data_IF_253158012791
#
_entry.id   IF_253158012791
#
_cell.length_a   1.000
_cell.length_b   1.000
_cell.length_c   1.000
_cell.angle_alpha   90.00
_cell.angle_beta   90.00
_cell.angle_gamma   90.00
#
_symmetry.space_group_name_H-M   'P 1'
#
loop_
_entity.id
_entity.type
_entity.pdbx_description
1 polymer ?
#
# COMPACT_ATOMS: atom_id res chain seq x y z
N UNK A 1 18.87 17.34 -0.95
CA UNK A 1 17.66 17.42 -1.13
C UNK A 1 17.05 16.50 -1.00
N UNK A 2 16.03 17.34 -0.10
CA UNK A 2 15.53 17.18 1.12
C UNK A 2 14.10 16.16 0.57
N UNK A 3 13.94 14.97 0.77
CA UNK A 3 12.71 14.63 0.72
C UNK A 3 11.77 15.14 1.53
N UNK A 4 10.81 15.92 1.56
CA UNK A 4 9.59 16.81 2.66
C UNK A 4 8.92 14.81 2.59
N UNK A 5 9.08 14.32 3.49
CA UNK A 5 8.04 13.26 3.42
C UNK A 5 6.52 13.33 3.23
N UNK A 6 6.05 13.67 2.10
CA UNK A 6 4.87 13.02 1.82
C UNK A 6 3.85 12.24 3.22
N UNK A 7 3.16 12.84 3.84
CA UNK A 7 2.13 12.17 4.64
C UNK A 7 1.40 11.17 4.25
N UNK A 8 1.85 9.74 4.36
CA UNK A 8 1.22 8.79 3.42
C UNK A 8 -0.06 8.96 3.92
N UNK A 9 -1.34 9.13 2.47
CA UNK A 9 -2.62 9.21 2.94
C UNK A 9 -3.16 8.05 2.83
N UNK A 10 -4.11 7.93 3.93
CA UNK A 10 -4.82 6.46 3.87
C UNK A 10 -6.38 7.00 4.14
N UNK A 11 -7.22 5.89 3.22
CA UNK A 11 -8.69 6.07 3.05
C UNK A 11 -9.37 6.38 4.25
N UNK A 12 -10.11 7.07 5.08
CA UNK A 12 -11.13 7.24 5.88
C UNK A 12 -11.73 6.18 6.43
N UNK A 13 -11.37 4.66 5.88
CA UNK A 13 -12.10 3.57 6.09
C UNK A 13 -10.80 2.92 6.79
N UNK A 14 -9.25 3.46 7.07
CA UNK A 14 -8.22 2.69 7.10
C UNK A 14 -7.85 1.28 6.08
N UNK A 15 -8.47 1.16 4.66
CA UNK A 15 -8.55 0.02 4.16
C UNK A 15 -7.07 0.07 3.35
N UNK A 16 -7.27 1.47 2.60
CA UNK A 16 -5.84 1.64 1.90
C UNK A 16 -5.09 2.70 2.04
N UNK A 17 -4.03 2.53 1.46
CA UNK A 17 -2.95 3.81 1.52
C UNK A 17 -2.40 4.26 0.16
N UNK A 18 -2.94 5.31 -0.40
CA UNK A 18 -2.75 6.17 -1.35
C UNK A 18 -1.45 6.60 -1.76
N UNK A 19 -0.90 5.66 -2.85
CA UNK A 19 0.45 6.25 -3.50
C UNK A 19 0.28 6.72 -4.95
N UNK A 20 0.43 7.98 -5.36
CA UNK A 20 0.87 8.49 -6.51
C UNK A 20 -0.53 7.89 -7.13
N UNK A 21 -1.56 8.65 -6.53
CA UNK A 21 -2.99 8.14 -7.32
C UNK A 21 -3.74 7.30 -7.01
N UNK A 22 -2.47 6.02 -6.89
CA UNK A 22 -3.37 4.53 -6.49
C UNK A 22 -3.43 3.89 -4.99
N UNK A 23 -4.45 3.16 -5.31
CA UNK A 23 -4.83 2.64 -3.63
C UNK A 23 -4.05 0.93 -3.11
N UNK A 24 -3.73 1.20 -2.42
CA UNK A 24 -2.98 -0.26 -1.68
C UNK A 24 -3.42 -0.11 -0.41
N UNK A 25 -3.73 -2.00 -0.41
CA UNK A 25 -4.65 -1.84 0.53
C UNK A 25 -3.54 -2.52 1.91
N UNK A 26 -4.50 -2.08 2.96
CA UNK A 26 -3.19 -2.02 4.06
C UNK A 26 -3.39 -3.63 4.32
N UNK A 27 -2.25 -3.50 5.65
CA UNK A 27 -2.08 -5.03 6.06
C UNK A 27 -3.84 -5.46 7.30
N UNK A 28 -3.91 -6.41 7.45
CA UNK A 28 -5.41 -6.77 8.32
C UNK A 28 -4.86 -5.89 9.68
N UNK A 29 -5.49 -5.02 10.49
CA UNK A 29 -5.37 -4.12 11.80
C UNK A 29 -5.27 -5.38 12.72
N UNK A 30 -6.14 -6.70 12.37
CA UNK A 30 -6.88 -7.63 13.30
C UNK A 30 -5.75 -8.71 13.79
N UNK A 31 -4.65 -8.72 13.20
CA UNK A 31 -3.49 -9.19 13.26
C UNK A 31 -2.77 -8.86 14.92
N UNK A 32 -2.47 -9.78 15.36
CA UNK A 32 -1.20 -9.72 16.61
C UNK A 32 -0.46 -8.81 16.82
N UNK A 33 0.19 -8.03 16.96
CA UNK A 33 1.33 -7.66 16.68
C UNK A 33 3.04 -8.53 16.05
N UNK A 34 2.70 -9.73 17.20
CA UNK A 34 3.90 -10.57 17.03
C UNK A 34 3.84 -11.33 15.68
N UNK A 35 2.70 -11.73 15.46
CA UNK A 35 2.52 -12.49 14.28
C UNK A 35 2.62 -11.48 12.88
N UNK A 36 2.05 -10.11 13.03
CA UNK A 36 2.16 -8.96 12.22
C UNK A 36 3.48 -8.82 11.72
N UNK A 37 4.41 -8.78 12.71
CA UNK A 37 6.03 -8.52 12.76
C UNK A 37 6.91 -9.89 12.32
N UNK A 38 6.22 -10.73 12.39
CA UNK A 38 6.77 -12.32 11.81
C UNK A 38 6.40 -12.39 10.24
N UNK A 39 5.23 -11.88 9.92
CA UNK A 39 5.45 -12.05 8.48
C UNK A 39 5.49 -10.60 7.64
N UNK A 40 5.97 -9.36 8.50
CA UNK A 40 6.98 -8.30 8.07
C UNK A 40 8.16 -8.58 7.68
N UNK A 41 8.92 -9.84 8.68
CA UNK A 41 10.02 -10.65 8.80
C UNK A 41 10.17 -11.43 7.15
N UNK A 42 9.26 -12.09 7.24
CA UNK A 42 8.99 -12.67 5.99
C UNK A 42 8.81 -12.01 4.63
N UNK A 43 7.90 -11.08 4.54
CA UNK A 43 8.16 -10.28 3.47
C UNK A 43 9.33 -9.56 3.23
N UNK A 44 10.29 -8.87 4.15
CA UNK A 44 11.27 -8.68 4.04
C UNK A 44 12.63 -9.34 3.55
N UNK A 45 12.85 -10.24 3.99
CA UNK A 45 13.63 -12.31 3.70
C UNK A 45 13.22 -12.26 1.92
N UNK A 46 12.20 -12.36 2.09
CA UNK A 46 11.70 -12.86 0.70
C UNK A 46 12.08 -11.94 -0.42
N UNK A 47 11.40 -9.96 -0.19
CA UNK A 47 12.38 -9.20 -1.04
C UNK A 47 13.68 -9.51 -1.04
N UNK A 48 14.67 -9.73 -0.42
CA UNK A 48 15.85 -9.34 -0.45
C UNK A 48 16.41 -11.10 -1.06
N UNK A 49 15.87 -12.07 -1.12
CA UNK A 49 16.01 -13.46 -2.34
C UNK A 49 15.38 -12.52 -3.71
N UNK A 50 14.76 -11.47 -3.97
CA UNK A 50 13.83 -11.21 -5.31
C UNK A 50 15.06 -10.54 -5.63
N UNK A 51 15.49 -9.40 -4.77
CA UNK A 51 17.43 -9.20 -5.57
C UNK A 51 18.42 -10.02 -5.62
N UNK A 52 18.39 -10.84 -4.60
CA UNK A 52 19.51 -11.75 -4.93
C UNK A 52 19.14 -12.44 -6.54
N UNK A 53 18.46 -13.01 -6.48
CA UNK A 53 18.19 -13.73 -7.84
C UNK A 53 18.12 -13.06 -8.93
N UNK A 54 17.69 -11.59 -9.23
CA UNK A 54 17.95 -10.86 -9.99
C UNK A 54 19.06 -10.69 -10.11
N UNK A 55 20.12 -10.60 -9.36
CA UNK A 55 21.73 -10.13 -9.52
C UNK A 55 22.31 -11.20 -10.15
N UNK A 56 21.77 -12.60 -9.52
CA UNK A 56 22.53 -13.44 -10.00
C UNK A 56 21.58 -14.08 -11.70
N UNK A 57 20.79 -13.45 -12.22
CA UNK A 57 20.31 -13.83 -13.61
C UNK A 57 19.51 -14.82 -13.15
N UNK A 58 18.84 -15.77 -12.03
CA UNK A 58 18.47 -16.69 -11.74
C UNK A 58 17.06 -17.18 -11.57
N UNK A 59 15.95 -17.48 -13.28
CA UNK A 59 14.86 -17.10 -13.07
C UNK A 59 14.33 -18.23 -12.06
N UNK A 60 14.81 -19.31 -11.63
CA UNK A 60 14.01 -20.47 -11.14
C UNK A 60 13.93 -19.84 -9.33
N UNK A 61 14.94 -19.20 -8.92
CA UNK A 61 15.48 -18.75 -7.45
C UNK A 61 14.28 -17.45 -7.83
N UNK A 62 14.32 -16.61 -8.96
CA UNK A 62 13.14 -15.19 -8.74
C UNK A 62 11.66 -15.66 -8.86
N UNK A 63 11.49 -16.83 -9.50
CA UNK A 63 10.11 -17.21 -9.48
C UNK A 63 9.83 -17.72 -7.66
N UNK A 64 10.12 -18.51 -7.32
CA UNK A 64 10.46 -18.88 -5.96
C UNK A 64 10.04 -17.83 -5.01
N UNK A 65 11.07 -16.69 -4.89
CA UNK A 65 11.21 -15.67 -4.51
C UNK A 65 10.02 -14.78 -4.18
N UNK A 66 9.10 -14.72 -5.89
CA UNK A 66 8.30 -13.81 -5.98
C UNK A 66 7.22 -14.49 -5.56
N UNK A 67 7.12 -15.80 -5.34
CA UNK A 67 5.99 -17.00 -5.03
C UNK A 67 5.77 -16.87 -2.85
N UNK A 68 7.45 -16.47 -2.74
CA UNK A 68 6.74 -16.66 -0.92
C UNK A 68 6.80 -14.79 -0.72
N UNK A 69 6.76 -13.71 -1.61
CA UNK A 69 6.41 -12.41 -1.46
C UNK A 69 4.87 -12.26 -1.66
N UNK A 70 4.29 -13.35 -2.27
CA UNK A 70 2.97 -13.15 -2.62
C UNK A 70 2.28 -13.46 -1.52
N UNK A 71 3.06 -14.74 -0.56
CA UNK A 71 2.26 -15.40 0.09
C UNK A 71 2.43 -14.68 1.31
N UNK A 72 3.67 -13.75 1.80
CA UNK A 72 4.05 -13.10 2.92
C UNK A 72 2.60 -11.86 3.00
N UNK A 73 2.70 -11.32 1.79
CA UNK A 73 1.49 -10.77 1.28
C UNK A 73 -0.20 -10.65 1.89
N UNK A 74 -0.62 -12.12 1.24
CA UNK A 74 -1.75 -12.48 1.30
C UNK A 74 -1.93 -12.80 3.05
N UNK A 75 -0.66 -13.46 3.27
CA UNK A 75 -0.88 -13.70 5.08
C UNK A 75 -1.33 -12.50 5.76
N UNK A 76 -0.46 -11.36 5.46
CA UNK A 76 -0.53 -9.80 5.97
C UNK A 76 -1.73 -9.35 5.27
N UNK A 77 -2.85 -10.05 4.67
CA UNK A 77 -3.91 -9.09 3.93
C UNK A 77 -3.83 -8.16 3.26
N UNK A 78 -2.89 -7.64 2.99
CA UNK A 78 -2.78 -6.91 1.64
C UNK A 78 -2.59 -7.38 0.37
N UNK A 79 -3.17 -8.66 0.25
CA UNK A 79 -3.58 -9.19 -1.02
C UNK A 79 -4.44 -10.20 -1.00
N UNK A 80 -4.87 -11.12 -1.64
CA UNK A 80 -6.03 -12.22 -1.99
C UNK A 80 -6.85 -11.64 -1.07
N UNK A 81 -8.31 -12.67 -0.69
CA UNK A 81 -9.54 -12.20 -0.05
C UNK A 81 -8.96 -10.92 1.28
N UNK A 82 -10.29 -10.20 1.34
CA UNK A 82 -10.52 -8.84 1.93
C UNK A 82 -10.61 -9.07 3.61
N UNK A 83 -9.56 -8.52 4.63
CA UNK A 83 -10.32 -8.56 5.94
C UNK A 83 -11.10 -8.03 6.50
N UNK A 84 -11.88 -7.22 5.72
CA UNK A 84 -13.37 -6.64 6.10
C UNK A 84 -14.15 -7.38 5.89
N UNK A 85 -15.77 -7.26 6.36
CA UNK A 85 -16.83 -8.33 6.71
C UNK A 85 -18.29 -7.33 6.28
N UNK A 86 -18.38 -6.73 5.86
CA UNK A 86 -19.31 -5.50 5.35
C UNK A 86 -19.64 -5.58 3.75
N UNK A 87 -18.72 -6.62 3.36
CA UNK A 87 -19.18 -7.08 1.58
C UNK A 87 -18.55 -6.01 0.48
N UNK A 88 -18.01 -4.87 1.03
CA UNK A 88 -17.67 -3.66 0.03
C UNK A 88 -16.54 -4.92 -0.81
N UNK A 89 -15.85 -4.05 -2.43
CA UNK A 89 -15.39 -4.92 -2.99
C UNK A 89 -13.82 -4.24 -2.68
N UNK A 90 -12.96 -4.78 -3.24
CA UNK A 90 -11.74 -4.78 -3.42
C UNK A 90 -11.28 -3.58 -4.48
N UNK A 91 -10.45 -2.75 -3.82
CA UNK A 91 -10.34 -1.44 -4.83
C UNK A 91 -8.59 -1.17 -4.59
N UNK A 92 -8.08 -2.33 -4.44
CA UNK A 92 -6.26 -2.85 -4.23
C UNK A 92 -6.03 -2.50 -5.67
N UNK A 93 -4.83 -1.41 -6.13
CA UNK A 93 -4.30 -1.21 -7.19
C UNK A 93 -5.39 -0.33 -8.42
N UNK A 94 -5.97 0.05 -7.81
CA UNK A 94 -7.22 1.09 -8.47
C UNK A 94 -6.61 2.40 -8.06
N UNK A 95 -7.34 3.35 -9.36
CA UNK A 95 -6.51 4.64 -9.10
C UNK A 95 -7.76 5.19 -8.35
N UNK A 96 -7.41 5.93 -7.17
CA UNK A 96 -8.17 6.55 -6.30
C UNK A 96 -9.72 7.02 -6.71
N UNK A 97 -9.26 7.92 -8.45
CA UNK A 97 -10.34 8.80 -8.94
C UNK A 97 -11.44 7.67 -9.65
N UNK A 98 -11.12 6.05 -9.81
CA UNK A 98 -11.78 4.88 -10.24
C UNK A 98 -12.42 3.85 -8.83
N UNK A 99 -12.67 4.86 -7.58
CA UNK A 99 -13.72 4.16 -6.66
C UNK A 99 -14.40 5.10 -5.96
N UNK A 100 -15.26 4.93 -4.96
CA UNK A 100 -15.70 5.27 -3.86
C UNK A 100 -14.86 6.41 -3.35
N UNK A 101 -13.53 6.53 -3.17
CA UNK A 101 -12.73 7.66 -2.90
C UNK A 101 -12.88 8.85 -3.29
N UNK A 102 -12.78 8.71 -4.66
CA UNK A 102 -12.71 9.79 -5.44
C UNK A 102 -13.05 11.27 -5.29
N UNK A 103 -14.46 11.49 -4.40
CA UNK A 103 -15.00 12.39 -4.14
C UNK A 103 -14.13 13.35 -3.17
N UNK A 104 -13.93 12.50 -1.71
CA UNK A 104 -13.21 12.99 -0.53
C UNK A 104 -11.75 12.94 -1.15
N UNK A 105 -10.87 11.95 -1.90
CA UNK A 105 -10.07 12.43 -2.48
C UNK A 105 -9.69 13.74 -2.74
N UNK A 106 -10.68 14.31 -3.95
CA UNK A 106 -10.79 15.59 -4.07
C UNK A 106 -10.95 16.76 -3.67
N UNK A 107 -11.53 17.07 -2.35
CA UNK A 107 -11.40 17.87 -1.40
C UNK A 107 -10.24 18.00 -1.05
N UNK A 108 -9.37 16.99 -0.40
CA UNK A 108 -8.07 16.88 -0.08
C UNK A 108 -7.09 17.83 -0.88
N UNK A 109 -7.02 17.74 -1.93
CA UNK A 109 -6.51 18.35 -3.09
C UNK A 109 -6.53 19.57 -3.74
N UNK A 110 -7.72 20.32 -3.56
CA UNK A 110 -8.70 21.77 -3.50
C UNK A 110 -8.58 22.59 -2.13
N UNK A 111 -7.65 21.65 -1.17
CA UNK A 111 -7.57 22.22 0.30
C UNK A 111 -6.13 22.71 0.23
N UNK A 112 -5.40 21.74 -0.65
CA UNK A 112 -3.54 22.20 -1.08
C UNK A 112 -3.45 23.42 -1.90
N UNK A 113 -4.19 23.57 -2.95
CA UNK A 113 -4.25 24.84 -3.54
C UNK A 113 -4.65 25.98 -3.20
N UNK A 114 -5.91 26.23 -2.19
CA UNK A 114 -6.48 27.15 -1.55
C UNK A 114 -5.57 28.32 -1.17
N UNK A 115 -4.04 27.91 -0.70
CA UNK A 115 -3.38 28.34 0.54
C UNK A 115 -2.03 28.78 -0.30
N UNK A 116 -2.14 29.88 -1.14
CA UNK A 116 -1.25 30.47 -2.27
C UNK A 116 -1.63 31.85 -2.23
N UNK A 117 -2.15 32.94 -2.33
CA UNK A 117 -2.63 33.70 -2.87
C UNK A 117 -3.12 34.85 -1.55
N UNK A 118 -2.63 35.00 -0.54
CA UNK A 118 -3.05 36.26 0.03
C UNK A 118 -1.44 36.75 0.91
N UNK A 119 -0.63 37.30 -0.25
CA UNK A 119 0.76 38.12 0.52
C UNK A 119 1.01 39.23 -0.85
N UNK A 120 0.16 40.30 -0.70
CA UNK A 120 0.94 41.49 -0.93
C UNK A 120 -0.06 42.45 -1.31
N UNK A 121 -0.07 43.48 -0.48
CA UNK A 121 -0.44 45.05 -0.43
C UNK A 121 0.87 45.69 -0.04
#
# INVERSE_FOLDING_TARGET
MSHRGAATLTTPDNRYLIVRGRLWRLSNPQLAEPQRQALVNQLMDARRLVKAAKAANDAASLRHARAQVQAAKVALGERGPVWWRDGAPDYNRHLVSNSPYADWFGTLQGEGDGQQGARRS
#
